data_IF_735527348671
#
_entry.id   IF_735527348671
#
_cell.length_a   1.000
_cell.length_b   1.000
_cell.length_c   1.000
_cell.angle_alpha   90.00
_cell.angle_beta   90.00
_cell.angle_gamma   90.00
#
_symmetry.space_group_name_H-M   'P 1'
#
loop_
_entity.id
_entity.type
_entity.pdbx_description
1 polymer ?
#
# COMPACT_ATOMS: atom_id res chain seq x y z
N UNK A 1 4.27 35.60 8.42
CA UNK A 1 4.88 34.16 8.53
C UNK A 1 5.94 33.57 7.92
N UNK A 2 5.70 33.42 6.72
CA UNK A 2 6.72 32.72 5.74
C UNK A 2 8.14 33.65 5.24
N UNK A 3 7.68 34.89 5.17
CA UNK A 3 8.97 35.63 5.04
C UNK A 3 10.12 36.29 6.55
N UNK A 4 9.32 35.96 7.58
CA UNK A 4 10.03 35.41 9.28
C UNK A 4 10.62 34.84 9.34
N UNK A 5 10.10 33.64 8.63
CA UNK A 5 11.09 31.90 7.95
C UNK A 5 12.31 32.20 7.26
N UNK A 6 11.80 32.72 5.90
CA UNK A 6 13.31 33.23 4.78
C UNK A 6 14.17 33.62 5.72
N UNK A 7 13.63 34.86 6.00
CA UNK A 7 14.66 35.82 6.95
C UNK A 7 15.57 34.64 8.40
N UNK A 8 14.90 34.17 8.61
CA UNK A 8 15.43 33.35 10.04
C UNK A 8 16.95 32.72 9.14
N UNK A 9 16.21 31.90 8.48
CA UNK A 9 17.01 30.26 8.00
C UNK A 9 17.74 31.20 6.72
N UNK A 10 17.92 31.81 6.27
CA UNK A 10 18.49 32.85 5.29
C UNK A 10 18.32 32.08 3.83
N UNK A 11 17.24 31.53 3.38
CA UNK A 11 17.05 31.28 2.18
C UNK A 11 15.51 31.80 2.04
N UNK A 12 15.27 31.50 0.44
CA UNK A 12 14.00 31.61 -0.09
C UNK A 12 13.04 30.35 0.03
N UNK A 13 11.98 30.05 0.44
CA UNK A 13 11.29 28.98 0.77
C UNK A 13 10.52 28.39 -0.45
N UNK A 14 9.62 29.85 -1.19
CA UNK A 14 9.06 30.15 -2.13
C UNK A 14 9.44 31.06 -2.97
N UNK A 15 8.82 30.18 -4.64
CA UNK A 15 9.11 30.97 -5.15
C UNK A 15 7.81 31.78 -6.10
N UNK A 16 7.36 33.07 -6.77
CA UNK A 16 6.26 33.55 -6.46
C UNK A 16 6.53 33.65 -8.07
N UNK A 17 5.97 32.51 -9.14
CA UNK A 17 5.75 33.89 -10.43
C UNK A 17 4.71 33.65 -11.05
N UNK A 18 4.23 34.56 -12.04
CA UNK A 18 3.11 34.97 -12.53
C UNK A 18 2.23 33.56 -12.82
N UNK A 19 1.97 32.57 -13.15
CA UNK A 19 1.64 30.92 -12.76
C UNK A 19 1.19 30.20 -11.48
N UNK A 20 1.78 30.87 -10.23
CA UNK A 20 1.28 30.47 -9.08
C UNK A 20 2.83 30.86 -8.21
N UNK A 21 2.93 30.05 -6.90
CA UNK A 21 3.61 30.03 -6.57
C UNK A 21 4.28 28.37 -6.32
N UNK A 22 5.65 28.25 -6.27
CA UNK A 22 6.01 27.40 -5.87
C UNK A 22 6.95 27.19 -4.94
N UNK A 23 7.65 25.64 -3.98
CA UNK A 23 8.56 25.56 -2.84
C UNK A 23 10.21 25.88 -4.15
N UNK A 24 10.75 26.42 -3.38
CA UNK A 24 12.20 25.74 -3.80
C UNK A 24 12.55 24.91 -2.79
N UNK A 25 14.25 24.30 -3.12
CA UNK A 25 14.73 23.27 -2.81
C UNK A 25 14.50 23.13 -1.17
N UNK A 26 15.35 24.41 -0.66
CA UNK A 26 14.87 24.87 0.73
C UNK A 26 13.51 24.73 1.67
N UNK A 27 12.46 25.35 0.56
CA UNK A 27 11.06 24.73 0.43
C UNK A 27 10.75 23.74 1.07
N UNK A 28 11.15 23.11 0.09
CA UNK A 28 10.83 21.23 -0.04
C UNK A 28 11.43 20.70 1.39
N UNK A 29 12.41 20.68 1.76
CA UNK A 29 13.60 20.30 2.88
C UNK A 29 12.27 21.40 4.31
N UNK A 30 11.95 22.51 4.19
CA UNK A 30 11.61 22.72 5.60
C UNK A 30 10.04 22.34 5.51
N UNK A 31 9.16 22.15 4.45
CA UNK A 31 8.04 21.36 4.78
C UNK A 31 7.52 20.21 5.12
N UNK A 32 9.13 19.48 4.40
CA UNK A 32 9.01 17.55 5.07
C UNK A 32 9.18 17.62 6.71
N UNK A 33 10.44 18.22 7.03
CA UNK A 33 10.44 18.70 8.58
C UNK A 33 9.24 19.50 9.20
N UNK A 34 8.65 20.45 8.95
CA UNK A 34 7.52 21.10 9.64
C UNK A 34 6.41 20.26 9.37
N UNK A 35 6.36 19.03 8.49
CA UNK A 35 5.14 17.96 8.97
C UNK A 35 5.24 17.28 9.64
N UNK A 36 7.10 16.56 9.84
CA UNK A 36 7.40 15.35 10.88
C UNK A 36 7.12 16.11 11.92
N UNK A 37 7.06 17.40 12.23
CA UNK A 37 7.19 17.72 13.61
C UNK A 37 5.80 18.28 14.15
N UNK A 38 4.56 18.32 13.21
CA UNK A 38 3.08 18.59 13.23
C UNK A 38 2.63 17.15 13.98
N UNK A 39 3.64 16.24 13.18
CA UNK A 39 2.99 14.94 13.45
C UNK A 39 3.37 14.51 15.20
N UNK A 40 4.49 14.83 15.29
CA UNK A 40 5.30 14.64 16.61
C UNK A 40 4.23 15.07 17.67
N UNK A 41 3.89 16.58 17.54
CA UNK A 41 2.86 17.46 18.36
C UNK A 41 1.48 16.43 18.18
N UNK A 42 0.90 15.80 17.13
CA UNK A 42 -0.19 14.77 17.48
C UNK A 42 -0.03 14.14 18.23
N UNK A 43 0.55 13.14 17.43
CA UNK A 43 1.37 11.65 18.73
C UNK A 43 1.42 11.86 20.00
N UNK A 44 2.13 13.54 20.34
CA UNK A 44 2.22 13.78 21.57
C UNK A 44 0.78 13.86 22.37
N UNK A 45 -0.14 14.65 21.60
CA UNK A 45 -1.21 14.89 22.46
C UNK A 45 -2.17 13.88 22.09
N UNK A 46 -1.89 12.50 21.26
CA UNK A 46 -3.20 11.82 21.22
C UNK A 46 -2.57 10.87 22.48
N UNK A 47 -0.99 10.43 22.77
CA UNK A 47 -0.44 9.97 24.01
C UNK A 47 -1.09 10.39 25.41
N UNK A 48 -1.07 11.72 25.22
CA UNK A 48 -1.86 12.36 26.86
C UNK A 48 -2.81 12.19 26.80
N UNK A 49 -3.52 12.12 25.76
CA UNK A 49 -5.40 11.87 25.78
C UNK A 49 -5.62 10.71 26.24
N UNK A 50 -4.86 9.55 25.47
CA UNK A 50 -5.21 8.21 25.81
C UNK A 50 -4.62 7.70 27.16
N UNK A 51 -3.84 8.37 27.97
CA UNK A 51 -3.78 8.50 29.36
C UNK A 51 -5.00 9.07 30.16
N UNK A 52 -5.82 9.55 30.19
CA UNK A 52 -6.88 10.26 30.46
C UNK A 52 -8.36 10.02 29.85
N UNK A 53 -8.24 8.67 29.74
CA UNK A 53 -9.81 8.14 28.91
C UNK A 53 -10.25 9.05 27.89
N UNK A 54 -10.20 9.84 27.61
CA UNK A 54 -10.45 10.80 26.85
C UNK A 54 -10.54 11.12 25.46
N UNK A 55 -9.56 10.29 24.71
CA UNK A 55 -9.28 10.25 23.63
C UNK A 55 -10.45 9.70 22.56
N UNK A 56 -10.33 10.84 21.50
CA UNK A 56 -10.74 10.09 20.08
C UNK A 56 -9.25 9.50 19.72
N UNK A 57 -9.25 8.48 19.26
CA UNK A 57 -7.89 7.56 18.74
C UNK A 57 -8.65 8.42 16.85
N UNK A 58 -7.41 8.71 16.71
CA UNK A 58 -7.21 8.70 15.01
C UNK A 58 -6.88 7.76 14.27
N UNK A 59 -6.62 6.63 13.95
CA UNK A 59 -6.17 5.72 12.73
C UNK A 59 -6.04 5.96 11.77
N UNK A 60 -5.26 5.72 10.98
CA UNK A 60 -5.32 5.74 9.27
C UNK A 60 -4.38 5.08 8.87
N UNK A 61 -4.45 4.06 7.83
CA UNK A 61 -3.69 3.13 7.15
C UNK A 61 -4.10 2.67 5.78
N UNK A 62 -3.04 2.24 5.04
CA UNK A 62 -3.02 1.81 3.74
C UNK A 62 -2.90 0.20 4.00
N UNK A 63 -3.48 -0.60 2.76
CA UNK A 63 -3.71 -1.98 2.49
C UNK A 63 -3.63 -2.35 1.44
N UNK A 64 -3.19 -3.59 0.70
CA UNK A 64 -3.53 -3.62 -0.71
C UNK A 64 -4.95 -4.42 -1.05
N UNK A 65 -5.44 -4.75 -1.61
CA UNK A 65 -7.06 -5.12 -2.32
C UNK A 65 -7.17 -6.65 -1.63
N UNK A 66 -6.31 -7.51 -1.62
CA UNK A 66 -6.44 -8.48 -0.86
C UNK A 66 -6.23 -9.05 0.20
N UNK A 67 -5.91 -8.31 0.67
CA UNK A 67 -5.80 -7.71 2.52
C UNK A 67 -7.27 -7.19 2.97
N UNK A 68 -7.92 -6.25 2.40
CA UNK A 68 -9.28 -6.05 2.04
C UNK A 68 -10.32 -7.08 2.05
N UNK A 69 -10.04 -8.29 1.24
CA UNK A 69 -10.91 -8.99 0.99
C UNK A 69 -10.41 -10.42 2.34
N UNK A 70 -9.73 -10.31 3.16
CA UNK A 70 -9.14 -11.65 4.39
C UNK A 70 -9.54 -11.37 5.20
N UNK A 71 -8.79 -10.37 5.91
CA UNK A 71 -9.07 -10.67 7.35
C UNK A 71 -9.69 -8.92 7.89
N UNK A 72 -9.81 -7.99 6.81
CA UNK A 72 -9.81 -6.44 7.35
C UNK A 72 -10.68 -6.25 8.07
N UNK A 73 -12.31 -6.90 7.94
CA UNK A 73 -13.60 -6.82 8.11
C UNK A 73 -13.49 -7.18 9.70
N UNK A 74 -12.70 -8.15 10.27
CA UNK A 74 -13.08 -8.71 11.42
C UNK A 74 -11.70 -7.53 12.20
N UNK A 75 -10.67 -7.59 11.66
CA UNK A 75 -9.40 -6.35 12.14
C UNK A 75 -10.28 -5.04 12.81
N UNK A 76 -11.05 -4.40 11.71
CA UNK A 76 -11.53 -3.45 11.80
C UNK A 76 -13.09 -3.35 13.11
N UNK A 77 -13.45 -4.62 13.07
CA UNK A 77 -14.21 -4.80 14.52
C UNK A 77 -14.09 -5.21 15.33
N UNK A 78 -12.73 -5.84 15.55
CA UNK A 78 -12.35 -5.75 17.00
C UNK A 78 -11.67 -4.55 17.33
N UNK A 79 -11.11 -4.09 16.32
CA UNK A 79 -10.25 -2.28 17.15
C UNK A 79 -11.27 -1.31 17.48
N UNK A 80 -12.71 -1.79 17.01
CA UNK A 80 -14.03 -0.85 17.19
C UNK A 80 -14.70 -1.27 18.37
N UNK A 81 -14.90 -2.80 18.73
CA UNK A 81 -14.76 -3.01 20.02
C UNK A 81 -14.00 -2.64 21.11
N UNK A 82 -12.82 -2.24 21.44
CA UNK A 82 -11.87 -2.34 22.08
C UNK A 82 -11.80 -0.38 22.11
N UNK A 83 -11.92 0.36 20.96
CA UNK A 83 -11.88 1.42 20.66
C UNK A 83 -12.89 2.36 20.35
N UNK A 84 -14.29 2.27 20.72
CA UNK A 84 -15.77 2.68 20.46
C UNK A 84 -16.00 3.73 19.53
N UNK A 85 -14.98 4.89 20.10
CA UNK A 85 -14.62 6.40 20.11
C UNK A 85 -14.03 6.10 18.76
N UNK A 86 -12.49 5.52 18.04
CA UNK A 86 -11.68 5.43 17.12
C UNK A 86 -12.24 5.87 16.09
N UNK A 87 -11.62 6.68 15.66
CA UNK A 87 -11.92 7.37 13.65
C UNK A 87 -10.56 6.61 13.35
N UNK A 88 -11.23 5.51 11.91
CA UNK A 88 -10.20 4.55 11.35
C UNK A 88 -10.70 5.46 9.55
N UNK A 89 -9.37 5.45 9.36
CA UNK A 89 -8.57 5.65 8.19
C UNK A 89 -8.38 4.90 6.82
N UNK A 90 -8.86 4.48 5.89
CA UNK A 90 -8.29 3.46 5.44
C UNK A 90 -8.49 3.58 3.60
N UNK A 91 -7.09 2.98 3.16
CA UNK A 91 -6.70 3.65 2.07
C UNK A 91 -6.17 2.32 1.53
N UNK A 92 -6.52 2.15 0.26
CA UNK A 92 -6.24 0.68 -0.69
C UNK A 92 -5.22 1.19 -2.02
N UNK A 93 -3.95 -0.03 -1.75
CA UNK A 93 -3.27 0.27 -3.02
C UNK A 93 -1.86 -0.45 -2.47
N UNK A 94 -1.05 -0.37 -3.46
CA UNK A 94 0.18 -1.14 -2.94
C UNK A 94 0.90 -0.50 -2.26
N UNK A 95 1.79 -1.24 -1.41
CA UNK A 95 2.81 -0.81 0.03
C UNK A 95 3.66 0.47 -0.81
N UNK A 96 4.06 0.39 -2.07
CA UNK A 96 4.91 1.31 -2.61
C UNK A 96 4.56 2.89 -2.55
N UNK A 97 3.36 2.54 -2.94
CA UNK A 97 2.55 4.09 -3.40
C UNK A 97 2.57 4.65 -1.47
N UNK A 98 2.11 3.79 -0.57
CA UNK A 98 2.11 4.29 1.12
C UNK A 98 3.59 4.82 1.56
N UNK A 99 4.26 4.71 1.06
CA UNK A 99 5.54 4.74 1.84
C UNK A 99 5.80 6.38 1.86
N UNK A 100 5.88 6.99 1.05
CA UNK A 100 6.03 8.41 1.03
C UNK A 100 4.68 8.81 1.86
N UNK A 101 3.94 8.57 2.25
CA UNK A 101 2.68 9.24 3.47
C UNK A 101 2.97 8.68 4.82
N UNK A 102 3.78 7.26 4.78
CA UNK A 102 4.44 6.74 6.11
C UNK A 102 5.33 7.66 7.05
N UNK A 103 5.79 7.98 5.71
CA UNK A 103 7.35 8.84 5.70
C UNK A 103 7.09 10.39 6.54
N UNK A 104 5.72 10.81 5.68
CA UNK A 104 5.99 11.98 5.74
C UNK A 104 4.27 12.43 7.06
N UNK A 105 4.27 10.79 7.67
CA UNK A 105 3.43 10.94 8.88
C UNK A 105 1.78 11.06 8.52
N UNK A 106 1.44 11.14 7.26
CA UNK A 106 0.06 11.46 6.54
C UNK A 106 -0.61 9.26 6.75
N UNK A 107 0.23 8.40 6.96
CA UNK A 107 -0.17 7.44 7.19
C UNK A 107 0.52 6.82 8.68
N UNK A 108 -0.17 6.86 9.70
CA UNK A 108 0.40 5.79 10.64
C UNK A 108 1.29 4.56 10.51
N UNK A 109 0.42 3.92 9.53
CA UNK A 109 1.13 2.38 8.98
C UNK A 109 0.61 2.00 7.60
N UNK A 110 1.09 1.00 6.91
CA UNK A 110 0.34 0.19 6.52
C UNK A 110 1.21 -1.27 6.33
N UNK A 111 -0.04 -1.93 5.55
CA UNK A 111 0.16 -3.61 5.15
C UNK A 111 0.60 -3.80 4.38
N UNK A 112 1.58 -4.94 3.70
CA UNK A 112 1.80 -5.03 2.36
C UNK A 112 2.60 -5.92 2.20
N UNK A 113 3.03 -6.45 1.14
CA UNK A 113 3.73 -7.47 0.70
C UNK A 113 5.22 -6.92 0.53
N UNK A 114 6.38 -7.58 1.83
CA UNK A 114 7.60 -7.21 1.35
C UNK A 114 8.61 -7.46 0.06
N UNK A 115 9.20 -6.79 -0.54
CA UNK A 115 10.07 -7.51 -1.44
C UNK A 115 11.85 -6.65 -0.99
N UNK A 116 13.00 -7.70 -1.49
CA UNK A 116 13.94 -7.25 -0.85
C UNK A 116 14.67 -5.77 -2.23
N UNK A 117 13.83 -5.74 -2.73
CA UNK A 117 14.54 -4.11 -3.64
C UNK A 117 13.83 -2.98 -2.55
N UNK A 118 13.17 -3.32 -1.66
CA UNK A 118 12.14 -2.20 -0.86
C UNK A 118 13.39 -1.33 0.47
N UNK A 119 13.59 -0.39 -0.02
CA UNK A 119 14.64 0.67 0.93
C UNK A 119 13.48 0.75 2.05
N UNK A 120 13.25 0.12 3.18
CA UNK A 120 12.81 0.41 4.31
C UNK A 120 13.57 0.46 5.89
N UNK A 121 14.99 0.24 5.39
CA UNK A 121 15.73 1.15 7.05
C UNK A 121 15.27 1.78 7.80
N UNK A 122 14.61 3.09 7.30
CA UNK A 122 14.27 4.00 7.71
C UNK A 122 12.49 3.94 8.66
N UNK A 123 12.04 2.83 8.82
CA UNK A 123 10.67 2.37 8.96
C UNK A 123 10.93 1.29 9.79
N UNK A 124 9.84 0.74 10.83
CA UNK A 124 9.58 -0.27 11.73
C UNK A 124 8.84 -1.26 10.77
N UNK A 125 9.73 -2.48 10.31
CA UNK A 125 8.57 -3.83 9.67
C UNK A 125 8.68 -5.21 10.73
N UNK A 126 7.34 -4.90 10.69
CA UNK A 126 7.07 -6.25 11.23
C UNK A 126 6.25 -7.11 10.53
N UNK A 127 6.66 -8.40 10.22
CA UNK A 127 6.61 -9.93 9.90
C UNK A 127 5.23 -9.79 10.03
N UNK A 128 4.22 -10.16 9.21
CA UNK A 128 2.53 -10.81 10.03
C UNK A 128 2.72 -12.27 9.64
N UNK A 129 2.57 -12.02 8.18
CA UNK A 129 2.53 -13.93 7.88
C UNK A 129 3.10 -14.18 6.39
N UNK A 130 3.09 -15.70 6.30
CA UNK A 130 3.99 -15.42 5.16
C UNK A 130 2.98 -16.32 3.82
N UNK A 131 2.83 -16.36 2.68
CA UNK A 131 1.25 -16.60 1.91
C UNK A 131 2.18 -17.44 0.51
N UNK A 132 1.60 -18.08 0.04
CA UNK A 132 1.91 -18.92 -1.33
C UNK A 132 0.99 -18.33 -2.04
N UNK A 133 1.55 -18.40 -3.70
CA UNK A 133 0.77 -18.19 -4.53
C UNK A 133 0.04 -19.51 -5.14
N UNK A 134 -1.35 -19.00 -5.86
CA UNK A 134 -1.80 -20.64 -5.58
C UNK A 134 -2.17 -20.09 -7.40
N UNK A 135 -2.62 -21.20 -8.04
CA UNK A 135 -3.54 -21.34 -9.61
C UNK A 135 -4.96 -21.23 -9.31
N UNK A 136 -5.85 -20.26 -9.62
CA UNK A 136 -7.39 -20.30 -9.62
C UNK A 136 -7.85 -20.68 -10.86
N UNK A 137 -8.82 -21.00 -10.98
CA UNK A 137 -9.45 -21.60 -12.26
C UNK A 137 -10.84 -21.77 -12.04
N UNK A 138 -11.76 -21.51 -12.92
CA UNK A 138 -12.77 -22.39 -12.91
C UNK A 138 -12.93 -24.15 -13.06
N UNK A 139 -14.13 -24.36 -12.15
CA UNK A 139 -13.87 -25.77 -12.01
C UNK A 139 -14.41 -26.76 -12.98
N UNK A 140 -15.21 -25.91 -13.91
CA UNK A 140 -15.94 -26.55 -15.10
C UNK A 140 -15.07 -26.88 -16.18
N UNK A 141 -13.88 -26.01 -16.14
CA UNK A 141 -13.22 -25.65 -17.54
C UNK A 141 -11.87 -27.01 -16.86
N UNK A 142 -11.25 -27.07 -15.90
CA UNK A 142 -10.33 -27.76 -15.32
C UNK A 142 -10.83 -28.85 -14.74
N UNK A 143 -11.64 -29.16 -14.36
CA UNK A 143 -12.40 -30.62 -13.99
C UNK A 143 -11.52 -30.82 -12.27
N UNK A 144 -11.81 -32.08 -11.80
CA UNK A 144 -11.03 -32.74 -10.70
C UNK A 144 -9.81 -33.33 -10.82
N UNK A 145 -8.83 -32.80 -10.38
CA UNK A 145 -7.63 -33.75 -10.56
C UNK A 145 -6.32 -32.62 -10.45
N UNK A 146 -4.80 -33.64 -10.87
CA UNK A 146 -3.69 -33.04 -11.03
C UNK A 146 -3.67 -32.27 -12.52
N UNK A 147 -3.77 -31.18 -12.37
CA UNK A 147 -3.43 -30.41 -14.02
C UNK A 147 -1.91 -29.91 -14.01
N UNK A 148 -1.24 -30.40 -15.34
CA UNK A 148 0.04 -29.89 -15.37
C UNK A 148 0.02 -28.27 -15.74
N UNK A 149 1.15 -27.78 -15.67
CA UNK A 149 0.98 -25.92 -16.03
C UNK A 149 1.61 -26.42 -17.46
N UNK A 150 1.75 -27.26 -18.23
CA UNK A 150 2.15 -27.26 -19.26
C UNK A 150 0.79 -27.22 -20.41
N UNK A 151 0.04 -28.46 -19.71
CA UNK A 151 -1.09 -28.30 -20.71
C UNK A 151 -2.02 -27.10 -20.42
N UNK A 152 -2.20 -25.98 -19.61
CA UNK A 152 -2.82 -24.88 -20.09
C UNK A 152 -2.05 -23.50 -20.62
N UNK A 153 -1.11 -24.44 -21.39
CA UNK A 153 -0.04 -22.98 -22.70
C UNK A 153 -1.51 -22.58 -23.56
N UNK A 154 -2.91 -23.22 -23.66
CA UNK A 154 -3.45 -22.10 -24.82
C UNK A 154 -4.89 -21.43 -24.07
N UNK A 155 -4.47 -21.85 -22.63
CA UNK A 155 -5.59 -21.55 -21.51
C UNK A 155 -5.42 -19.60 -21.51
N UNK A 156 -6.53 -18.95 -21.43
CA UNK A 156 -6.28 -17.41 -21.19
C UNK A 156 -5.86 -17.09 -19.61
N UNK A 157 -4.77 -16.88 -19.41
CA UNK A 157 -4.36 -16.08 -17.99
C UNK A 157 -4.56 -15.01 -17.54
N UNK A 158 -4.89 -14.77 -16.47
CA UNK A 158 -5.25 -13.10 -15.85
C UNK A 158 -4.05 -13.03 -14.54
N UNK A 159 -3.52 -12.50 -14.58
CA UNK A 159 -2.18 -11.95 -13.36
C UNK A 159 -2.41 -10.39 -13.20
N UNK A 160 -2.11 -10.40 -11.84
CA UNK A 160 -1.85 -9.07 -11.40
C UNK A 160 -0.52 -8.54 -11.79
N UNK A 161 -0.95 -7.05 -12.05
CA UNK A 161 -0.01 -6.20 -12.62
C UNK A 161 1.03 -5.53 -11.47
N UNK A 162 1.82 -5.77 -11.26
CA UNK A 162 2.63 -5.76 -10.70
C UNK A 162 4.43 -5.33 -10.53
N UNK A 163 5.40 -4.47 -10.10
CA UNK A 163 6.21 -4.61 -10.45
C UNK A 163 7.33 -5.40 -9.27
N UNK A 164 6.76 -6.09 -8.34
CA UNK A 164 7.26 -7.17 -7.82
C UNK A 164 8.75 -8.13 -8.06
N UNK A 165 9.12 -8.54 -7.23
CA UNK A 165 10.46 -9.14 -7.98
C UNK A 165 9.82 -10.52 -8.13
N UNK A 166 8.93 -10.97 -7.20
CA UNK A 166 8.27 -12.77 -7.38
C UNK A 166 7.60 -13.08 -8.75
N UNK A 167 7.09 -11.23 -9.22
CA UNK A 167 6.26 -11.54 -10.17
C UNK A 167 7.20 -11.61 -11.60
N UNK A 168 8.32 -11.28 -11.77
CA UNK A 168 9.14 -11.96 -12.80
C UNK A 168 9.58 -13.17 -12.83
N UNK A 169 9.80 -14.25 -11.70
CA UNK A 169 9.79 -15.33 -11.78
C UNK A 169 8.85 -16.19 -11.74
N UNK A 170 7.75 -15.47 -11.40
CA UNK A 170 6.37 -15.85 -12.25
C UNK A 170 6.46 -16.14 -13.01
N UNK A 171 6.39 -14.92 -14.50
CA UNK A 171 6.41 -14.76 -15.98
C UNK A 171 7.51 -15.74 -15.87
N UNK A 172 8.54 -15.98 -15.85
CA UNK A 172 9.76 -16.80 -15.87
C UNK A 172 9.08 -18.29 -16.27
N UNK A 173 8.60 -18.78 -15.35
CA UNK A 173 7.84 -19.88 -14.65
C UNK A 173 7.29 -20.24 -15.79
N UNK A 174 6.10 -19.45 -16.08
CA UNK A 174 5.06 -19.70 -17.10
C UNK A 174 5.22 -19.65 -18.69
N UNK A 175 6.28 -18.95 -18.61
CA UNK A 175 7.07 -19.13 -20.03
C UNK A 175 7.56 -19.80 -20.52
N UNK A 176 8.57 -20.73 -19.03
CA UNK A 176 9.13 -21.68 -19.68
C UNK A 176 8.15 -23.23 -19.64
N UNK A 177 6.97 -22.88 -19.14
CA UNK A 177 5.82 -23.83 -19.73
C UNK A 177 4.90 -23.71 -20.66
N UNK A 178 5.43 -22.81 -21.74
CA UNK A 178 5.23 -23.09 -22.60
C UNK A 178 3.73 -21.74 -22.91
N UNK A 179 3.27 -21.11 -21.48
CA UNK A 179 2.48 -19.99 -21.56
C UNK A 179 2.95 -18.59 -22.70
N UNK A 180 1.94 -17.70 -23.36
CA UNK A 180 2.43 -16.55 -24.39
C UNK A 180 2.08 -15.72 -23.48
N UNK A 181 2.66 -14.60 -23.91
CA UNK A 181 2.54 -13.15 -23.48
C UNK A 181 1.01 -12.97 -24.18
N UNK A 182 0.60 -13.10 -25.01
CA UNK A 182 -0.77 -12.93 -25.60
C UNK A 182 -1.51 -13.30 -25.22
N UNK A 183 -1.28 -14.59 -24.39
CA UNK A 183 -2.41 -15.08 -23.73
C UNK A 183 -2.94 -14.67 -22.01
N UNK A 184 -2.03 -13.78 -21.76
CA UNK A 184 -2.23 -12.82 -20.52
C UNK A 184 -2.73 -11.62 -20.46
N UNK A 185 -3.45 -11.78 -19.48
CA UNK A 185 -4.35 -10.53 -19.57
C UNK A 185 -3.28 -9.53 -17.76
N UNK A 186 -3.17 -8.37 -17.64
CA UNK A 186 -2.71 -8.02 -16.29
C UNK A 186 -3.98 -6.80 -15.70
N UNK A 187 -4.05 -7.56 -14.77
CA UNK A 187 -4.74 -6.13 -14.12
C UNK A 187 -4.57 -6.19 -12.25
N UNK A 188 -4.29 -4.96 -11.94
CA UNK A 188 -4.11 -4.50 -10.72
C UNK A 188 -5.50 -4.73 -9.48
N UNK A 189 -6.57 -5.39 -10.34
CA UNK A 189 -8.10 -5.38 -9.66
C UNK A 189 -7.94 -6.17 -9.62
N UNK A 190 -7.98 -6.99 -7.86
CA UNK A 190 -8.66 -8.19 -7.67
C UNK A 190 -9.85 -8.72 -7.90
N UNK A 191 -10.85 -7.56 -7.75
CA UNK A 191 -12.59 -7.86 -8.11
C UNK A 191 -12.71 -8.39 -9.69
N UNK A 192 -11.61 -7.45 -11.02
CA UNK A 192 -11.70 -7.97 -12.02
C UNK A 192 -10.92 -9.35 -12.16
N UNK A 193 -10.29 -9.28 -11.58
CA UNK A 193 -9.52 -10.73 -11.53
C UNK A 193 -10.35 -12.06 -11.46
N UNK A 194 -10.75 -12.14 -9.90
CA UNK A 194 -11.93 -12.89 -9.65
C UNK A 194 -13.21 -13.40 -10.70
N UNK A 195 -13.74 -11.81 -11.22
CA UNK A 195 -14.51 -11.97 -12.32
C UNK A 195 -14.59 -12.69 -13.59
N UNK A 196 -13.23 -12.33 -13.59
CA UNK A 196 -13.00 -13.21 -15.22
C UNK A 196 -12.83 -14.48 -14.73
N UNK A 197 -12.51 -15.22 -13.63
CA UNK A 197 -12.30 -16.46 -13.60
C UNK A 197 -13.42 -16.86 -13.45
N UNK A 198 -14.36 -16.34 -12.94
CA UNK A 198 -15.46 -17.14 -12.87
C UNK A 198 -16.38 -17.20 -13.88
N UNK A 199 -16.28 -16.21 -14.08
CA UNK A 199 -17.52 -16.21 -15.83
C UNK A 199 -16.48 -16.39 -17.68
N UNK A 200 -15.28 -16.97 -16.94
CA UNK A 200 -14.53 -17.12 -18.17
C UNK A 200 -14.72 -18.97 -18.75
#
# INVERSE_FOLDING_TARGET
IIGDMESYFGSELIVRRNTGVSLTEAGQVFLNWSEAITREMKNMVNGMNALTNSAVVDVSFGFPSLVGFTFMSEMVHQFKMTFPKARVSMYEAQLSAFLPAIRDGRLDFAIGTLSDEMKLQDLHVEPLFESEFVLVANRARIGNGTVRLASLQHEQWVLPETNMGYYSDLLTTLQRSGIRRENIVNTDSVVTIYNLVLNA
#
